data_IF_718182966399
#
_entry.id   IF_718182966399
#
_cell.length_a   1.000
_cell.length_b   1.000
_cell.length_c   1.000
_cell.angle_alpha   90.00
_cell.angle_beta   90.00
_cell.angle_gamma   90.00
#
_symmetry.space_group_name_H-M   'P 1'
#
loop_
_entity.id
_entity.type
_entity.pdbx_description
1 polymer ?
#
# COMPACT_ATOMS: atom_id res chain seq x y z
N UNK A 1 -3.95 -3.92 -23.30
CA UNK A 1 -2.90 -3.85 -22.39
C UNK A 1 -2.77 -4.47 -21.11
N UNK A 2 -1.38 -4.52 -20.60
CA UNK A 2 -1.89 -5.81 -19.13
C UNK A 2 -1.75 -4.65 -17.90
N UNK A 3 -2.23 -4.70 -16.88
CA UNK A 3 -2.17 -3.94 -16.29
C UNK A 3 -1.03 -4.07 -14.96
N UNK A 4 -0.29 -2.93 -14.56
CA UNK A 4 0.86 -2.71 -13.72
C UNK A 4 0.16 -3.22 -11.98
N UNK A 5 0.46 -3.96 -11.21
CA UNK A 5 0.26 -4.26 -10.29
C UNK A 5 1.26 -4.14 -9.76
N UNK A 6 1.64 -3.50 -8.16
CA UNK A 6 2.97 -2.85 -7.07
C UNK A 6 2.14 -3.74 -6.36
N UNK A 7 3.47 -4.13 -5.53
CA UNK A 7 2.88 -4.61 -3.78
C UNK A 7 4.30 -4.63 -3.68
N UNK A 8 4.19 -3.19 -2.64
CA UNK A 8 5.02 -3.01 -1.61
C UNK A 8 4.99 -3.13 0.36
N UNK A 9 5.61 -2.89 0.87
CA UNK A 9 5.36 -2.91 2.23
C UNK A 9 4.88 -1.62 2.33
N UNK A 10 5.14 -0.65 1.96
CA UNK A 10 4.02 0.81 2.47
C UNK A 10 3.44 1.30 0.81
N UNK A 11 2.66 2.18 1.16
CA UNK A 11 1.73 2.34 0.12
C UNK A 11 1.54 3.73 0.12
N UNK A 12 2.26 4.87 -0.85
CA UNK A 12 2.39 6.61 -0.76
C UNK A 12 0.95 7.25 -1.55
N UNK A 13 0.28 7.98 -1.42
CA UNK A 13 -0.92 8.16 -2.27
C UNK A 13 0.34 9.38 -3.47
N UNK A 14 -0.10 9.07 -4.60
CA UNK A 14 0.81 9.40 -5.87
C UNK A 14 0.63 10.84 -6.11
N UNK A 15 -0.30 11.51 -5.57
CA UNK A 15 -0.49 12.49 -5.59
C UNK A 15 -0.15 13.14 -4.71
N UNK A 16 0.74 13.28 -3.85
CA UNK A 16 1.58 13.59 -3.04
C UNK A 16 2.62 13.73 -2.98
N UNK A 17 3.33 14.54 -2.02
CA UNK A 17 4.66 14.75 -2.00
C UNK A 17 4.96 13.68 -1.55
N UNK A 18 5.82 12.54 -1.81
CA UNK A 18 6.70 11.13 -1.09
C UNK A 18 8.09 11.46 -0.55
N UNK A 19 8.61 11.25 0.13
CA UNK A 19 9.94 10.93 0.76
C UNK A 19 10.22 9.41 0.57
N UNK A 20 11.24 9.09 0.02
CA UNK A 20 11.85 7.90 -0.01
C UNK A 20 11.71 7.31 -1.51
N UNK A 21 13.05 6.84 -1.96
CA UNK A 21 13.52 6.30 -3.04
C UNK A 21 12.30 5.16 -3.97
N UNK A 22 11.44 4.40 -3.12
CA UNK A 22 10.97 3.48 -3.74
C UNK A 22 9.82 4.34 -4.06
N UNK A 23 8.77 5.22 -3.00
CA UNK A 23 7.98 5.85 -3.63
C UNK A 23 7.59 6.57 -4.48
N UNK A 24 8.55 7.40 -4.32
CA UNK A 24 8.99 8.19 -5.84
C UNK A 24 8.83 7.59 -7.06
N UNK A 25 10.07 6.69 -7.20
CA UNK A 25 10.12 5.87 -8.53
C UNK A 25 8.33 4.62 -8.52
N UNK A 26 8.25 4.30 -8.06
CA UNK A 26 6.83 3.56 -8.29
C UNK A 26 5.96 4.48 -8.50
N UNK A 27 5.30 6.14 -7.78
CA UNK A 27 4.32 6.79 -7.83
C UNK A 27 4.47 7.46 -9.69
N UNK A 28 5.78 7.60 -9.98
CA UNK A 28 6.19 8.13 -11.57
C UNK A 28 5.54 6.99 -12.44
N UNK A 29 5.78 5.89 -12.30
CA UNK A 29 5.39 4.42 -13.05
C UNK A 29 3.69 4.52 -12.97
N UNK A 30 3.07 4.47 -11.95
CA UNK A 30 1.92 4.46 -12.04
C UNK A 30 1.35 5.38 -12.18
N UNK A 31 1.93 6.64 -12.24
CA UNK A 31 1.03 7.88 -12.66
C UNK A 31 1.12 7.82 -14.40
N UNK A 32 2.20 7.22 -14.84
CA UNK A 32 1.84 7.42 -16.78
C UNK A 32 1.28 6.07 -16.87
N UNK A 33 1.40 4.84 -16.46
CA UNK A 33 0.82 3.59 -16.77
C UNK A 33 -0.66 3.46 -16.55
N UNK A 34 -1.28 3.95 -14.73
CA UNK A 34 -2.04 3.48 -14.18
C UNK A 34 -1.77 2.11 -13.51
N UNK A 35 -2.94 1.85 -12.97
CA UNK A 35 -2.91 0.38 -12.19
C UNK A 35 -3.32 0.20 -10.94
N UNK A 36 -2.85 -0.95 -10.11
CA UNK A 36 -3.12 -0.52 -8.60
C UNK A 36 -1.71 -0.64 -8.01
N UNK A 37 -1.77 0.07 -6.69
CA UNK A 37 -0.26 -0.23 -5.87
C UNK A 37 -1.21 -1.23 -4.45
N UNK A 38 -0.84 -2.16 -4.06
CA UNK A 38 -1.15 -2.26 -2.43
C UNK A 38 0.49 -2.80 -2.13
N UNK A 39 -0.80 -2.52 -0.81
CA UNK A 39 0.41 -2.71 0.70
C UNK A 39 -0.50 -2.49 2.28
N UNK A 40 0.77 -2.13 2.93
CA UNK A 40 -0.04 -1.66 4.46
C UNK A 40 -0.27 -0.38 4.40
N UNK A 41 -1.49 -0.33 4.87
CA UNK A 41 -1.95 1.33 5.13
C UNK A 41 -1.18 1.96 5.98
N UNK A 42 -0.56 1.92 6.90
CA UNK A 42 0.10 2.54 8.40
C UNK A 42 -0.27 2.04 9.24
N UNK A 43 -1.40 1.61 9.82
CA UNK A 43 -2.38 1.55 10.54
C UNK A 43 -2.35 0.13 11.27
N UNK A 44 -1.86 -0.37 12.81
CA UNK A 44 -2.14 -0.90 13.62
C UNK A 44 -3.26 -1.34 14.28
N UNK A 45 -4.17 -2.21 14.30
CA UNK A 45 -4.90 -2.64 14.64
C UNK A 45 -5.03 -3.39 16.00
N UNK A 46 -5.11 -3.31 17.30
CA UNK A 46 -4.56 -3.98 18.47
C UNK A 46 -5.19 -5.02 18.55
N UNK A 47 -6.51 -5.42 18.60
CA UNK A 47 -7.37 -5.93 18.71
C UNK A 47 -7.73 -6.80 17.24
N UNK A 48 -7.01 -6.22 16.27
CA UNK A 48 -7.37 -6.80 15.11
C UNK A 48 -7.17 -8.25 14.31
N UNK A 49 -8.52 -8.96 13.58
CA UNK A 49 -7.72 -9.98 13.43
C UNK A 49 -6.86 -10.67 12.86
N UNK A 50 -5.93 -11.61 12.90
CA UNK A 50 -4.84 -11.93 12.74
C UNK A 50 -5.21 -12.30 11.14
N UNK A 51 -4.01 -12.28 10.54
CA UNK A 51 -4.39 -12.22 8.60
C UNK A 51 -5.40 -12.03 8.10
N UNK A 52 -5.95 -11.52 8.74
CA UNK A 52 -7.55 -10.97 7.93
C UNK A 52 -7.72 -9.33 7.67
N UNK A 53 -6.56 -9.05 7.85
CA UNK A 53 -6.25 -7.06 7.98
C UNK A 53 -7.89 -6.52 6.91
N UNK A 54 -8.29 -5.36 7.27
CA UNK A 54 -9.25 -4.68 7.09
C UNK A 54 -8.68 -4.18 5.49
N UNK A 55 -9.56 -4.41 4.11
CA UNK A 55 -8.90 -3.95 3.24
C UNK A 55 -9.95 -2.60 2.70
N UNK A 56 -8.58 -1.36 2.63
CA UNK A 56 -9.19 -0.09 2.37
C UNK A 56 -8.68 -0.01 0.73
N UNK A 57 -9.78 0.54 0.11
CA UNK A 57 -9.85 0.94 -1.19
C UNK A 57 -9.81 2.68 -1.93
N UNK A 58 -8.61 2.67 -2.39
CA UNK A 58 -8.83 4.32 -2.88
C UNK A 58 -8.23 4.78 -4.31
N UNK A 59 -9.34 5.55 -4.91
CA UNK A 59 -8.93 5.66 -6.37
C UNK A 59 -8.02 7.57 -6.02
N UNK A 60 -6.93 7.33 -6.84
CA UNK A 60 -6.01 8.18 -7.11
C UNK A 60 -5.69 8.50 -8.43
N UNK A 61 -6.37 9.37 -9.19
CA UNK A 61 -6.21 9.28 -10.80
C UNK A 61 -6.47 8.14 -11.17
N UNK A 62 -5.16 7.80 -12.00
CA UNK A 62 -5.24 6.53 -12.66
C UNK A 62 -5.41 4.98 -12.38
N UNK A 63 -4.76 5.18 -10.47
CA UNK A 63 -4.18 4.58 -9.91
C UNK A 63 -5.24 3.88 -8.95
N UNK A 64 -5.22 2.62 -8.72
CA UNK A 64 -6.24 2.21 -7.48
C UNK A 64 -5.42 1.81 -6.13
N UNK A 65 -5.43 2.54 -5.19
CA UNK A 65 -4.53 2.14 -3.56
C UNK A 65 -5.15 1.31 -3.23
N UNK A 66 -4.80 -0.20 -2.76
CA UNK A 66 -5.84 -1.26 -1.82
C UNK A 66 -5.09 -1.02 -1.02
N UNK A 67 -5.04 -0.73 0.59
CA UNK A 67 -3.97 -1.07 1.64
C UNK A 67 -4.94 -1.98 2.28
N UNK A 68 -3.95 -2.49 3.34
CA UNK A 68 -4.30 -3.43 4.53
C UNK A 68 -4.20 -2.71 5.71
N UNK A 69 -4.99 -2.78 7.03
CA UNK A 69 -4.56 -2.57 8.45
C UNK A 69 -4.25 -4.24 8.52
N UNK A 70 -2.75 -3.61 9.27
CA UNK A 70 -2.37 -4.98 10.35
C UNK A 70 -3.01 -4.94 11.60
N UNK A 71 -2.79 -5.64 12.07
CA UNK A 71 -3.03 -6.60 13.69
C UNK A 71 -1.42 -6.11 13.89
N UNK A 72 -1.64 -6.36 15.82
CA UNK A 72 -0.41 -5.55 16.21
C UNK A 72 0.92 -7.26 15.95
N UNK A 73 -0.02 -8.55 16.35
CA UNK A 73 0.32 -10.00 15.82
C UNK A 73 1.41 -9.59 14.13
N UNK A 74 0.30 -9.77 13.49
CA UNK A 74 0.98 -9.60 11.65
C UNK A 74 1.81 -8.74 11.42
N UNK A 75 1.88 -7.19 12.18
CA UNK A 75 2.91 -6.64 12.40
C UNK A 75 4.43 -7.02 12.92
N UNK A 76 4.06 -7.18 14.02
CA UNK A 76 5.47 -7.80 14.51
C UNK A 76 5.92 -8.93 13.91
N UNK A 77 5.21 -10.06 13.46
CA UNK A 77 5.92 -11.07 12.79
C UNK A 77 6.51 -11.26 11.46
N UNK A 78 5.81 -9.57 10.67
CA UNK A 78 6.74 -9.18 9.37
C UNK A 78 7.40 -8.19 9.42
N UNK A 79 7.34 -7.46 10.46
CA UNK A 79 8.36 -6.09 10.33
C UNK A 79 9.03 -6.29 11.63
N UNK A 80 9.29 -7.17 12.81
CA UNK A 80 10.60 -7.37 13.79
C UNK A 80 11.15 -8.16 13.77
N UNK A 81 10.27 -9.85 13.17
CA UNK A 81 10.77 -10.85 12.80
C UNK A 81 10.63 -11.70 14.61
#
# INVERSE_FOLDING_TARGET
MPRLVVISNRVADPRKPAAGGLAVAVGESLQQSGGLWFGWSGTIVEDGPTGEGELHKHQAGKVMLATLDLSREDHDAYYLG
#
